data_IF_670458171013
#
_entry.id   IF_670458171013
#
_cell.length_a   1.000
_cell.length_b   1.000
_cell.length_c   1.000
_cell.angle_alpha   90.00
_cell.angle_beta   90.00
_cell.angle_gamma   90.00
#
_symmetry.space_group_name_H-M   'P 1'
#
loop_
_entity.id
_entity.type
_entity.pdbx_description
1 polymer ?
#
# COMPACT_ATOMS: atom_id res chain seq x y z
N UNK A 1 -68.46 6.79 46.23
CA UNK A 1 -67.98 8.02 45.45
C UNK A 1 -66.83 7.68 44.22
N UNK A 2 -67.28 6.82 43.00
CA UNK A 2 -66.77 6.52 42.11
C UNK A 2 -65.63 8.27 41.47
N UNK A 3 -64.43 7.60 41.51
CA UNK A 3 -63.61 8.46 40.35
C UNK A 3 -63.77 7.87 38.92
N UNK A 4 -63.72 8.44 37.69
CA UNK A 4 -63.77 7.89 36.43
C UNK A 4 -62.63 8.72 36.16
N UNK A 5 -61.83 7.34 36.41
CA UNK A 5 -60.08 8.03 35.47
C UNK A 5 -60.54 7.47 33.56
N UNK A 6 -60.33 8.69 33.06
CA UNK A 6 -60.75 8.69 31.76
C UNK A 6 -59.50 8.37 30.94
N UNK A 7 -59.10 7.01 30.95
CA UNK A 7 -57.39 6.60 29.50
C UNK A 7 -58.19 6.78 28.38
N UNK A 8 -57.17 8.25 28.11
CA UNK A 8 -57.01 8.45 26.43
C UNK A 8 -56.03 7.39 26.02
N UNK A 9 -56.75 6.73 25.19
CA UNK A 9 -55.85 5.54 23.82
C UNK A 9 -55.21 6.27 22.82
N UNK A 10 -54.08 6.92 22.57
CA UNK A 10 -53.74 7.44 21.31
C UNK A 10 -52.70 6.45 20.38
N UNK A 11 -53.27 5.65 19.74
CA UNK A 11 -52.55 4.55 19.07
C UNK A 11 -51.90 5.41 18.01
N UNK A 12 -50.80 6.28 17.97
CA UNK A 12 -50.27 6.68 16.64
C UNK A 12 -49.22 5.68 16.44
N UNK A 13 -49.46 4.28 15.73
CA UNK A 13 -48.44 3.62 14.99
C UNK A 13 -48.22 4.21 13.82
N UNK A 14 -47.46 4.86 13.90
CA UNK A 14 -46.10 5.47 12.42
C UNK A 14 -45.01 4.50 11.90
N UNK A 15 -45.13 3.47 11.55
CA UNK A 15 -44.38 2.32 11.11
C UNK A 15 -43.59 3.34 9.82
N UNK A 16 -42.79 4.01 10.47
CA UNK A 16 -41.80 3.47 8.98
C UNK A 16 -40.75 3.38 8.78
N UNK A 17 -40.29 1.69 8.83
CA UNK A 17 -38.59 1.44 8.72
C UNK A 17 -38.25 1.39 7.37
N UNK A 18 -37.67 2.71 7.69
CA UNK A 18 -36.62 3.45 6.81
C UNK A 18 -35.61 1.86 6.36
N UNK A 19 -36.09 1.37 5.99
CA UNK A 19 -34.67 -0.08 5.37
C UNK A 19 -33.32 0.43 4.94
N UNK A 20 -32.81 0.70 5.88
CA UNK A 20 -31.16 0.74 5.85
C UNK A 20 -30.62 0.04 4.30
N UNK A 21 -30.33 0.68 3.59
CA UNK A 21 -29.50 -0.07 2.62
C UNK A 21 -28.42 -0.64 3.05
N UNK A 22 -28.43 -2.30 2.97
CA UNK A 22 -27.38 -3.15 3.64
C UNK A 22 -26.24 -2.78 2.71
N UNK A 23 -24.91 -2.17 2.69
CA UNK A 23 -23.44 -2.09 2.37
C UNK A 23 -23.50 -3.17 1.99
N UNK A 24 -23.35 -3.57 0.67
CA UNK A 24 -22.84 -5.10 0.24
C UNK A 24 -21.46 -5.12 0.37
N UNK A 25 -21.35 -6.15 2.21
CA UNK A 25 -19.97 -5.91 2.05
C UNK A 25 -19.31 -6.98 0.92
N UNK A 26 -18.38 -6.09 0.88
CA UNK A 26 -17.46 -6.97 -0.41
C UNK A 26 -17.02 -8.08 0.11
N UNK A 27 -16.96 -9.28 -0.32
CA UNK A 27 -17.09 -10.58 -0.04
C UNK A 27 -15.57 -10.97 0.29
N UNK A 28 -15.53 -11.24 1.67
CA UNK A 28 -14.50 -11.35 2.35
C UNK A 28 -13.94 -12.99 2.02
N UNK A 29 -12.96 -12.82 0.15
CA UNK A 29 -12.46 -13.78 -0.06
C UNK A 29 -11.25 -14.23 0.76
N UNK A 30 -11.46 -14.84 1.96
CA UNK A 30 -10.44 -15.45 3.05
C UNK A 30 -9.75 -16.72 2.54
N UNK A 31 -9.95 -16.82 1.30
CA UNK A 31 -9.21 -18.15 0.58
C UNK A 31 -7.75 -17.46 0.77
N UNK A 32 -6.87 -18.24 2.16
CA UNK A 32 -5.38 -18.03 1.92
C UNK A 32 -5.21 -18.91 -0.14
N UNK A 33 -5.47 -18.14 -0.96
CA UNK A 33 -5.34 -18.83 -1.87
C UNK A 33 -3.45 -18.65 -2.24
N UNK A 34 -2.83 -19.75 -2.24
CA UNK A 34 -1.52 -19.76 -2.66
C UNK A 34 -1.10 -18.65 -3.65
N UNK A 35 0.17 -17.61 -3.11
CA UNK A 35 0.37 -16.65 -3.51
C UNK A 35 1.31 -16.96 -5.03
N UNK A 36 0.56 -16.88 -6.38
CA UNK A 36 0.71 -17.00 -7.77
C UNK A 36 1.95 -15.49 -8.31
N UNK A 37 2.64 -15.67 -9.11
CA UNK A 37 3.47 -14.79 -9.65
C UNK A 37 2.19 -14.05 -10.76
N UNK A 38 1.38 -14.72 -11.31
CA UNK A 38 0.49 -13.99 -11.88
C UNK A 38 -0.60 -13.47 -11.26
N UNK A 39 -0.92 -13.50 -10.22
CA UNK A 39 -1.81 -12.43 -9.29
C UNK A 39 -1.05 -11.26 -8.84
N UNK A 40 0.40 -11.22 -8.89
CA UNK A 40 0.93 -9.55 -8.15
C UNK A 40 0.87 -8.67 -9.58
N UNK A 41 0.79 -7.34 -9.50
CA UNK A 41 0.78 -6.24 -9.94
C UNK A 41 2.28 -5.83 -9.99
N UNK A 42 2.40 -5.16 -11.10
CA UNK A 42 3.33 -3.86 -11.00
C UNK A 42 3.34 -2.88 -10.29
N UNK A 43 4.47 -2.90 -9.49
CA UNK A 43 4.30 -1.75 -8.48
C UNK A 43 4.03 0.14 -8.60
N UNK A 44 4.70 0.40 -9.67
CA UNK A 44 3.97 2.10 -10.06
C UNK A 44 3.43 2.30 -11.46
N UNK A 45 2.34 3.25 -11.44
CA UNK A 45 1.67 3.78 -12.73
C UNK A 45 2.61 5.04 -13.51
N UNK A 46 2.23 5.31 -14.51
CA UNK A 46 3.14 6.22 -15.37
C UNK A 46 4.74 5.55 -15.18
N UNK A 47 5.15 4.04 -15.51
CA UNK A 47 6.39 4.23 -15.63
C UNK A 47 7.31 4.56 -16.77
N UNK A 48 8.36 5.05 -16.61
CA UNK A 48 9.05 5.48 -17.80
C UNK A 48 10.61 5.29 -17.48
N UNK A 49 11.27 3.82 -16.93
CA UNK A 49 12.06 3.22 -16.94
C UNK A 49 12.45 2.83 -15.74
N UNK A 50 13.77 2.27 -15.83
CA UNK A 50 14.53 1.11 -14.56
C UNK A 50 15.55 2.37 -14.36
N UNK A 51 15.82 3.54 -13.20
CA UNK A 51 17.10 4.42 -12.73
C UNK A 51 18.27 3.48 -12.65
N UNK A 52 18.06 2.68 -11.47
CA UNK A 52 19.07 2.17 -10.84
C UNK A 52 18.81 0.44 -10.40
N UNK A 53 19.77 -0.11 -10.44
CA UNK A 53 19.88 -1.60 -10.26
C UNK A 53 20.18 -1.89 -9.01
N UNK A 54 19.66 -2.89 -8.74
CA UNK A 54 19.87 -3.60 -7.08
C UNK A 54 21.35 -4.57 -7.48
N UNK A 55 22.26 -4.32 -6.26
CA UNK A 55 23.47 -4.51 -6.09
C UNK A 55 24.61 -3.31 -6.10
N UNK A 56 25.46 -3.79 -6.08
CA UNK A 56 26.98 -2.64 -5.93
C UNK A 56 27.11 -1.56 -7.62
N UNK A 57 27.11 -0.80 -7.36
CA UNK A 57 26.91 0.52 -8.30
C UNK A 57 27.86 2.11 -7.95
N UNK A 58 28.27 2.81 -8.68
CA UNK A 58 28.41 4.12 -8.21
C UNK A 58 27.47 5.22 -7.68
N UNK A 59 27.96 5.76 -7.08
CA UNK A 59 27.60 6.91 -5.88
C UNK A 59 26.44 7.26 -7.17
N UNK A 60 25.44 7.53 -6.71
CA UNK A 60 23.88 8.80 -7.67
C UNK A 60 24.81 10.03 -7.20
N UNK A 61 25.40 10.33 -6.49
CA UNK A 61 25.58 11.73 -6.24
C UNK A 61 27.25 12.18 -6.92
N UNK A 62 27.39 11.13 -8.20
CA UNK A 62 28.77 11.13 -8.56
C UNK A 62 30.08 11.35 -8.15
N UNK A 63 30.02 11.11 -6.59
CA UNK A 63 30.95 10.53 -5.83
C UNK A 63 31.93 8.98 -6.41
N UNK A 64 33.43 9.46 -6.07
CA UNK A 64 33.99 8.43 -6.64
C UNK A 64 33.67 6.51 -5.68
N UNK A 65 32.62 6.89 -5.06
CA UNK A 65 32.39 6.02 -3.94
C UNK A 65 31.40 4.84 -5.10
N UNK A 66 31.51 3.25 -4.17
CA UNK A 66 30.38 2.40 -4.56
C UNK A 66 29.50 2.37 -3.39
N UNK A 67 28.28 2.27 -3.63
CA UNK A 67 27.48 1.96 -2.94
C UNK A 67 26.58 0.83 -3.29
N UNK A 68 26.13 -0.11 -2.07
CA UNK A 68 25.08 -1.12 -2.22
C UNK A 68 23.71 -0.33 -2.26
N UNK A 69 23.08 -0.72 -3.63
CA UNK A 69 21.95 -0.62 -3.42
C UNK A 69 20.73 -1.72 -3.37
N UNK A 70 20.05 -1.73 -2.00
CA UNK A 70 18.88 -2.91 -1.92
C UNK A 70 17.78 -3.22 -2.42
N UNK A 71 17.15 -2.67 -3.61
CA UNK A 71 16.38 -2.19 -4.32
C UNK A 71 16.82 -1.88 -5.68
N UNK A 72 15.37 -1.69 -6.49
CA UNK A 72 15.29 -1.43 -7.38
C UNK A 72 14.47 -0.01 -7.81
N UNK A 73 14.87 1.17 -8.67
CA UNK A 73 14.01 2.46 -8.89
C UNK A 73 13.88 2.38 -10.63
N UNK A 74 12.58 2.94 -9.78
CA UNK A 74 11.51 3.02 -11.25
C UNK A 74 11.41 4.23 -11.51
N UNK A 75 11.81 5.43 -12.26
CA UNK A 75 11.34 6.23 -12.93
C UNK A 75 9.84 6.33 -12.77
N UNK A 76 9.29 7.57 -12.61
CA UNK A 76 7.76 8.07 -12.71
C UNK A 76 7.77 9.02 -12.15
N UNK A 77 7.11 9.62 -12.83
CA UNK A 77 6.50 11.22 -12.83
C UNK A 77 6.10 11.28 -11.01
N UNK A 78 6.86 12.22 -10.12
CA UNK A 78 5.50 12.97 -8.94
C UNK A 78 4.40 12.58 -8.99
N UNK A 79 3.50 12.30 -7.68
CA UNK A 79 2.48 11.70 -7.85
C UNK A 79 1.70 11.21 -8.48
N UNK A 80 2.64 10.12 -9.41
CA UNK A 80 1.99 8.87 -9.51
C UNK A 80 1.97 7.82 -8.63
N UNK A 81 0.53 6.67 -8.97
CA UNK A 81 0.34 6.13 -7.40
C UNK A 81 0.84 5.30 -7.68
N UNK A 82 1.40 4.96 -6.63
CA UNK A 82 1.95 3.11 -6.29
C UNK A 82 1.14 1.96 -6.07
N UNK A 83 1.34 0.93 -6.17
CA UNK A 83 0.03 -0.08 -6.21
C UNK A 83 1.00 -1.20 -5.25
N UNK A 84 0.21 -1.92 -4.57
CA UNK A 84 0.90 -3.17 -3.88
C UNK A 84 1.11 -4.01 -4.61
N UNK A 85 1.85 -4.55 -4.50
CA UNK A 85 2.52 -5.76 -5.52
C UNK A 85 1.50 -6.99 -4.94
N UNK A 86 1.63 -7.49 -3.69
CA UNK A 86 0.74 -8.71 -3.87
C UNK A 86 0.45 -8.28 -1.95
N UNK A 87 -0.90 -9.41 -2.71
CA UNK A 87 -1.90 -9.15 -1.20
C UNK A 87 -1.04 -9.23 0.02
N UNK A 88 -1.15 -8.75 1.06
CA UNK A 88 -0.14 -8.44 2.42
C UNK A 88 -1.17 -7.85 3.68
N UNK A 89 -0.48 -7.15 4.50
CA UNK A 89 -0.50 -6.63 5.74
C UNK A 89 0.81 -5.70 5.79
N UNK A 90 0.29 -4.20 5.93
CA UNK A 90 1.20 -3.54 6.48
C UNK A 90 1.64 -3.48 7.41
N UNK A 91 2.86 -3.91 7.85
CA UNK A 91 3.57 -3.74 8.97
C UNK A 91 4.56 -2.74 9.59
N UNK A 92 4.82 -1.81 8.48
CA UNK A 92 5.35 -0.67 8.88
C UNK A 92 5.08 0.05 7.97
N UNK A 93 4.33 1.95 8.62
CA UNK A 93 4.84 3.03 8.19
C UNK A 93 5.73 3.70 8.60
N UNK A 94 6.38 4.27 7.94
CA UNK A 94 7.61 5.22 8.46
C UNK A 94 8.33 6.10 7.81
N UNK A 95 8.55 7.47 8.12
CA UNK A 95 9.27 8.96 7.84
C UNK A 95 10.22 8.92 7.76
N UNK A 96 10.83 10.48 7.50
CA UNK A 96 12.16 10.97 8.33
C UNK A 96 13.94 10.02 8.08
N UNK A 97 13.41 8.81 7.41
CA UNK A 97 14.62 7.74 6.99
C UNK A 97 15.40 8.00 5.33
N UNK A 98 16.64 8.06 5.02
CA UNK A 98 17.37 7.73 4.09
C UNK A 98 15.99 6.97 2.67
N UNK A 99 15.26 6.65 3.28
CA UNK A 99 13.89 5.53 2.32
C UNK A 99 12.80 7.08 1.97
N UNK A 100 13.00 7.97 3.26
CA UNK A 100 12.34 9.00 3.34
C UNK A 100 10.70 8.23 3.47
N UNK A 101 9.13 8.78 3.42
CA UNK A 101 7.98 8.43 3.87
C UNK A 101 7.99 6.78 2.80
N UNK A 102 7.58 5.87 3.78
CA UNK A 102 7.63 4.62 3.07
C UNK A 102 6.48 3.79 3.71
N UNK A 103 6.46 2.81 3.10
CA UNK A 103 5.19 1.89 3.70
C UNK A 103 5.78 0.10 3.13
N UNK A 104 6.19 -0.43 4.66
CA UNK A 104 6.49 -2.00 4.27
C UNK A 104 5.02 -2.78 4.13
N UNK A 105 5.16 -3.99 3.35
CA UNK A 105 4.24 -4.86 3.36
C UNK A 105 4.35 -6.32 3.31
N UNK A 106 3.72 -7.01 4.35
CA UNK A 106 4.27 -8.65 4.50
C UNK A 106 3.14 -9.43 3.72
N UNK A 107 3.48 -10.45 3.02
CA UNK A 107 2.84 -11.18 1.67
C UNK A 107 3.54 -12.63 2.34
N UNK A 108 3.25 -13.21 3.06
CA UNK A 108 3.11 -14.70 3.53
C UNK A 108 4.87 -14.06 3.58
N UNK A 109 5.41 -15.51 3.38
CA UNK A 109 7.22 -15.45 3.00
C UNK A 109 7.95 -14.01 2.80
N UNK A 110 6.89 -13.02 2.14
CA UNK A 110 7.92 -11.89 1.51
C UNK A 110 7.80 -10.89 2.19
N UNK A 111 8.38 -9.88 2.23
CA UNK A 111 8.25 -8.26 2.41
C UNK A 111 8.11 -7.56 1.28
N UNK A 112 7.84 -6.72 1.15
CA UNK A 112 8.41 -5.20 -0.10
C UNK A 112 8.11 -4.17 0.45
N UNK A 113 8.88 -3.44 0.49
CA UNK A 113 9.13 -1.64 0.65
C UNK A 113 8.74 -0.92 0.05
N UNK A 114 8.47 0.02 -0.01
CA UNK A 114 7.75 1.20 -1.29
C UNK A 114 8.71 2.48 -0.69
N UNK A 115 9.41 3.22 -1.12
CA UNK A 115 10.31 4.52 -0.75
C UNK A 115 9.94 5.74 -1.39
N UNK A 116 10.07 6.67 -0.89
CA UNK A 116 10.12 8.08 -1.60
C UNK A 116 9.27 8.33 -1.84
N UNK A 117 8.09 8.54 -0.91
CA UNK A 117 6.53 8.50 -1.27
C UNK A 117 6.45 9.47 -0.56
N UNK A 118 5.43 10.17 -1.66
CA UNK A 118 4.52 11.22 -1.06
C UNK A 118 3.39 10.82 0.36
N UNK A 119 3.64 12.01 1.04
CA UNK A 119 2.94 12.05 2.50
C UNK A 119 3.94 11.95 3.57
N UNK A 120 3.27 11.91 4.41
CA UNK A 120 4.68 11.77 6.05
C UNK A 120 3.54 10.58 6.55
N UNK A 121 4.13 10.03 7.96
CA UNK A 121 3.49 9.28 8.82
C UNK A 121 2.68 10.51 10.33
N UNK A 122 1.49 9.83 10.37
CA UNK A 122 0.77 10.47 11.28
C UNK A 122 0.66 9.65 12.58
N UNK A 123 0.60 9.93 13.92
CA UNK A 123 -0.36 9.17 14.85
C UNK A 123 -1.56 9.73 14.85
N UNK A 124 -2.48 8.43 15.14
CA UNK A 124 -4.07 8.50 14.88
C UNK A 124 -4.41 7.70 16.51
N UNK A 125 -5.67 7.74 16.56
CA UNK A 125 -6.16 6.93 17.80
C UNK A 125 -6.37 5.28 17.89
N UNK A 126 -6.02 4.87 15.95
CA UNK A 126 -5.68 3.64 15.26
C UNK A 126 -4.59 3.31 15.64
N UNK A 127 -3.43 3.72 15.64
CA UNK A 127 -2.19 3.79 15.59
C UNK A 127 -1.42 4.48 14.49
N UNK A 128 -0.30 4.26 14.06
CA UNK A 128 0.50 5.38 13.02
C UNK A 128 -0.28 4.90 11.49
N UNK A 129 -0.35 6.15 10.78
CA UNK A 129 -0.68 5.55 9.87
C UNK A 129 -0.03 6.86 8.64
N UNK A 130 0.57 6.19 7.49
CA UNK A 130 0.98 6.88 5.90
C UNK A 130 0.28 7.96 5.58
N UNK A 131 -0.02 8.81 5.30
CA UNK A 131 -1.23 9.72 5.25
C UNK A 131 -0.30 10.60 4.10
N UNK A 132 -0.79 10.45 3.03
CA UNK A 132 -0.83 11.29 1.64
C UNK A 132 -2.36 12.41 1.16
N UNK A 133 -2.86 13.38 1.89
CA UNK A 133 -4.14 14.05 1.80
C UNK A 133 -4.68 14.54 0.12
N UNK A 134 -3.70 15.00 -0.47
CA UNK A 134 -3.97 15.21 -1.58
C UNK A 134 -3.79 14.12 -2.84
N UNK A 135 -3.66 13.13 -2.63
CA UNK A 135 -3.45 11.80 -3.10
C UNK A 135 -5.09 11.18 -2.78
N UNK A 136 -5.34 11.52 -2.10
CA UNK A 136 -6.56 10.38 -1.12
C UNK A 136 -5.93 9.28 -0.90
N UNK A 137 -4.80 9.45 0.08
CA UNK A 137 -3.57 7.81 0.63
C UNK A 137 -4.22 8.03 2.14
N UNK A 138 -4.82 7.10 2.97
CA UNK A 138 -4.59 6.94 4.24
C UNK A 138 -4.30 5.32 4.17
N UNK A 139 -2.71 4.72 4.59
CA UNK A 139 -2.73 3.62 4.75
C UNK A 139 -2.34 3.39 5.90
N UNK A 140 -3.01 2.45 7.25
CA UNK A 140 -2.49 2.47 8.76
C UNK A 140 -2.08 1.05 9.00
N UNK A 141 -1.08 1.41 9.78
CA UNK A 141 0.01 -0.42 10.76
C UNK A 141 -1.14 -1.48 10.71
N UNK A 142 -0.78 -2.28 10.24
CA UNK A 142 -1.83 -3.36 10.67
C UNK A 142 -2.57 -3.99 9.58
N UNK A 143 -3.12 -2.76 8.54
CA UNK A 143 -3.84 -3.14 7.70
C UNK A 143 -3.32 -3.92 6.34
N UNK A 144 -4.72 -4.79 6.33
CA UNK A 144 -4.95 -5.91 4.69
C UNK A 144 -4.83 -4.94 3.71
N UNK A 145 -4.24 -5.52 2.65
CA UNK A 145 -4.25 -4.50 0.92
C UNK A 145 -4.16 -5.47 -0.12
N UNK A 146 -5.22 -5.39 -0.27
CA UNK A 146 -5.36 -6.58 -1.55
C UNK A 146 -4.49 -6.04 -2.82
N UNK A 147 -4.12 -6.72 -3.70
CA UNK A 147 -2.71 -6.75 -4.82
C UNK A 147 -3.47 -5.61 -5.91
N UNK A 148 -2.55 -4.89 -6.01
CA UNK A 148 -3.02 -3.95 -7.20
C UNK A 148 -3.51 -2.77 -6.37
N UNK A 149 -3.79 -2.38 -5.17
CA UNK A 149 -4.34 -1.62 -4.23
C UNK A 149 -3.02 -0.07 -4.49
N UNK A 150 -4.38 1.07 -4.85
CA UNK A 150 -2.30 2.28 -4.58
C UNK A 150 -2.69 2.37 -2.88
N UNK A 151 -1.34 2.15 -2.75
CA UNK A 151 -1.12 2.56 -1.39
C UNK A 151 -0.24 4.18 -1.08
N UNK A 152 0.02 4.86 -2.61
CA UNK A 152 0.79 6.23 -1.53
C UNK A 152 0.80 6.69 -3.41
N UNK A 153 1.82 7.40 -3.55
CA UNK A 153 2.37 8.13 -4.45
C UNK A 153 3.46 8.43 -4.53
N UNK A 154 4.11 8.56 -5.67
CA UNK A 154 5.92 8.66 -6.03
C UNK A 154 5.60 9.97 -5.34
N UNK A 155 7.05 10.22 -4.67
CA UNK A 155 7.37 11.26 -3.80
C UNK A 155 8.65 11.65 -4.31
N UNK A 156 9.19 12.95 -3.35
CA UNK A 156 10.57 13.00 -3.21
C UNK A 156 10.95 13.54 -1.90
N UNK A 157 10.91 12.48 -0.92
CA UNK A 157 11.13 12.32 0.42
C UNK A 157 12.57 11.16 0.52
N UNK A 158 13.35 11.84 2.17
CA UNK A 158 14.52 10.93 1.76
C UNK A 158 15.27 11.43 0.88
N UNK A 159 16.41 10.33 0.58
CA UNK A 159 17.90 10.46 0.30
C UNK A 159 17.46 10.38 -1.46
N UNK A 160 16.88 10.87 -2.38
CA UNK A 160 16.68 10.74 -3.57
C UNK A 160 17.53 11.96 -4.55
N UNK A 161 17.57 11.45 -5.92
CA UNK A 161 18.00 12.74 -7.34
C UNK A 161 17.43 12.86 -7.70
N UNK A 162 15.71 12.30 -7.57
CA UNK A 162 14.63 12.86 -8.69
C UNK A 162 13.72 12.10 -8.19
N UNK A 163 12.01 11.76 -8.79
CA UNK A 163 11.34 11.43 -8.69
C UNK A 163 11.42 9.71 -8.84
N UNK A 164 11.25 8.82 -8.32
CA UNK A 164 11.19 7.39 -8.78
C UNK A 164 10.38 6.92 -7.28
N UNK A 165 10.23 5.56 -7.54
CA UNK A 165 9.79 4.42 -6.59
C UNK A 165 10.97 3.64 -6.44
N UNK A 166 11.61 3.81 -5.44
CA UNK A 166 12.29 2.72 -5.17
C UNK A 166 11.90 1.59 -4.00
N UNK A 167 12.19 0.38 -5.11
CA UNK A 167 11.60 -0.96 -4.55
C UNK A 167 12.51 -1.52 -4.03
N UNK A 168 12.41 -2.34 -2.76
CA UNK A 168 13.32 -2.93 -1.72
C UNK A 168 12.08 -4.94 -1.93
N UNK A 169 12.51 -5.96 -2.09
CA UNK A 169 12.14 -7.15 -1.60
C UNK A 169 13.13 -8.05 -1.13
N UNK A 170 12.11 -8.86 0.28
CA UNK A 170 12.90 -9.36 1.02
C UNK A 170 12.10 -10.97 0.71
N UNK A 171 12.93 -11.96 0.74
CA UNK A 171 12.42 -13.42 1.02
C UNK A 171 12.48 -14.42 2.35
N UNK A 172 11.89 -14.46 3.29
CA UNK A 172 12.73 -14.96 4.20
C UNK A 172 13.63 -14.08 4.83
N UNK A 173 13.45 -13.07 5.25
CA UNK A 173 14.63 -11.49 5.68
C UNK A 173 15.55 -11.58 4.61
N UNK A 174 15.94 -12.77 3.33
CA UNK A 174 17.33 -12.31 2.71
C UNK A 174 16.33 -11.30 1.44
N UNK A 175 17.49 -10.06 1.06
CA UNK A 175 17.13 -9.47 0.00
C UNK A 175 17.45 -9.81 -1.09
N UNK A 176 16.38 -9.79 -2.30
CA UNK A 176 16.04 -10.43 -3.58
C UNK A 176 16.29 -9.16 -4.39
N UNK A 177 16.99 -9.41 -5.58
CA UNK A 177 17.32 -8.60 -6.69
C UNK A 177 15.47 -8.49 -7.55
N UNK A 178 15.26 -7.55 -7.44
CA UNK A 178 13.81 -7.14 -7.79
C UNK A 178 13.46 -7.36 -9.38
N UNK A 179 14.56 -7.43 -10.19
CA UNK A 179 14.57 -7.58 -11.43
C UNK A 179 14.71 -8.87 -12.19
N UNK A 180 14.51 -10.04 -11.17
CA UNK A 180 14.34 -11.42 -11.17
C UNK A 180 12.80 -11.87 -11.20
N UNK A 181 12.11 -10.92 -9.58
CA UNK A 181 10.83 -11.16 -9.62
C UNK A 181 9.57 -10.81 -10.88
N UNK A 182 10.38 -9.87 -11.41
CA UNK A 182 9.93 -9.18 -12.42
C UNK A 182 9.58 -9.87 -13.86
N UNK A 183 10.74 -10.16 -14.11
CA UNK A 183 11.13 -11.77 -14.84
C UNK A 183 10.18 -12.75 -14.42
N UNK A 184 10.13 -12.95 -14.05
CA UNK A 184 9.55 -14.28 -13.34
C UNK A 184 7.74 -14.26 -13.33
N UNK A 185 7.42 -13.11 -12.75
CA UNK A 185 5.94 -12.28 -13.31
C UNK A 185 5.72 -12.30 -14.42
N UNK A 186 6.25 -10.87 -15.21
CA UNK A 186 6.03 -11.47 -16.94
C UNK A 186 6.08 -13.04 -17.43
N UNK A 187 6.88 -13.72 -16.99
CA UNK A 187 6.98 -15.12 -17.80
C UNK A 187 5.64 -16.12 -17.42
N UNK A 188 4.83 -15.49 -15.57
CA UNK A 188 3.63 -16.31 -15.59
C UNK A 188 2.74 -15.96 -15.89
N UNK A 189 2.38 -14.26 -16.32
CA UNK A 189 1.46 -13.53 -16.93
C UNK A 189 1.04 -13.96 -18.31
N UNK A 190 2.09 -13.60 -18.83
CA UNK A 190 2.06 -14.25 -20.63
C UNK A 190 1.70 -15.31 -20.97
N UNK A 191 1.38 -16.24 -19.82
CA UNK A 191 0.89 -18.09 -20.01
C UNK A 191 -0.38 -18.01 -19.47
N UNK A 192 -0.86 -16.83 -19.42
CA UNK A 192 -2.26 -16.57 -18.73
C UNK A 192 -3.09 -16.63 -20.13
#
# INVERSE_FOLDING_TARGET
MHWQRISLALAIACGSTVAIPQLSQPSQNTGAGTLRWSDASFPVENFQGYTSPFGYRRSPTGEPTTEFHNGLDFAAPQGSYIRNWWVGQVIEVSDHTACGTLVRIQSGAWEHVYCHMMGRVEQTPQGRAMVDRAGGIFILEGQRVPTGARIGRVGMTGRTTGPHLHWTLRYRGQLVNPAVVLQAMYGSQAQR
#
